data_IF_042430638072
#
_entry.id   IF_042430638072
#
_cell.length_a   1.000
_cell.length_b   1.000
_cell.length_c   1.000
_cell.angle_alpha   90.00
_cell.angle_beta   90.00
_cell.angle_gamma   90.00
#
_symmetry.space_group_name_H-M   'P 1'
#
loop_
_entity.id
_entity.type
_entity.pdbx_description
1 polymer ?
#
# COMPACT_ATOMS: atom_id res chain seq x y z
N UNK A 1 16.98 58.99 6.27
CA UNK A 1 16.40 57.46 6.28
C UNK A 1 15.56 56.92 7.45
N UNK A 2 14.28 56.80 7.61
CA UNK A 2 13.72 56.62 9.08
C UNK A 2 14.30 55.14 8.94
N UNK A 3 14.85 55.32 10.57
CA UNK A 3 14.73 53.39 10.65
C UNK A 3 13.89 52.83 10.89
N UNK A 4 12.87 53.56 10.61
CA UNK A 4 10.96 52.67 10.98
C UNK A 4 10.98 52.52 9.35
N UNK A 5 11.62 52.92 8.51
CA UNK A 5 11.42 52.25 7.02
C UNK A 5 12.18 51.44 6.33
N UNK A 6 13.52 51.40 7.27
CA UNK A 6 14.12 50.33 7.26
C UNK A 6 13.72 49.08 7.95
N UNK A 7 13.24 48.98 8.68
CA UNK A 7 12.57 47.80 9.66
C UNK A 7 11.40 47.14 8.93
N UNK A 8 10.73 48.12 8.73
CA UNK A 8 9.58 47.53 7.32
C UNK A 8 10.22 46.59 6.07
N UNK A 9 10.92 47.05 5.52
CA UNK A 9 11.45 46.75 4.26
C UNK A 9 12.51 45.65 4.79
N UNK A 10 12.76 45.12 5.61
CA UNK A 10 13.37 44.09 6.35
C UNK A 10 12.62 42.65 6.57
N UNK A 11 11.38 43.45 7.16
CA UNK A 11 9.90 42.27 7.24
C UNK A 11 9.03 41.56 6.06
N UNK A 12 9.28 43.17 4.81
CA UNK A 12 9.18 42.56 3.82
C UNK A 12 9.54 41.22 2.97
N UNK A 13 11.32 41.70 2.88
CA UNK A 13 11.98 40.80 2.71
C UNK A 13 11.92 39.54 2.94
N UNK A 14 11.91 39.58 4.50
CA UNK A 14 11.97 38.16 5.26
C UNK A 14 10.51 37.56 4.82
N UNK A 15 9.18 38.16 4.90
CA UNK A 15 8.14 37.52 4.51
C UNK A 15 7.72 37.08 3.09
N UNK A 16 8.83 37.91 2.03
CA UNK A 16 8.56 37.13 0.72
C UNK A 16 9.43 36.05 0.29
N UNK A 17 10.53 36.00 1.70
CA UNK A 17 11.40 35.01 1.54
C UNK A 17 11.03 33.66 2.00
N UNK A 18 9.68 33.59 2.83
CA UNK A 18 8.89 32.69 3.33
C UNK A 18 8.39 32.45 2.53
N UNK A 19 7.37 32.98 1.55
CA UNK A 19 6.52 32.60 0.51
C UNK A 19 6.99 32.06 -0.63
N UNK A 20 8.19 31.85 -0.58
CA UNK A 20 8.96 31.36 -2.03
C UNK A 20 9.41 30.04 -1.41
N UNK A 21 9.64 29.70 -0.17
CA UNK A 21 9.99 28.45 0.42
C UNK A 21 8.66 27.04 0.13
N UNK A 22 7.77 27.73 -0.24
CA UNK A 22 6.79 26.99 -0.66
C UNK A 22 6.40 26.88 -2.04
N UNK A 23 7.35 26.12 -2.20
CA UNK A 23 7.70 25.52 -3.45
C UNK A 23 7.04 24.21 -3.51
N UNK A 24 5.74 23.89 -4.28
CA UNK A 24 4.86 22.89 -4.52
C UNK A 24 6.12 22.15 -4.86
N UNK A 25 6.51 21.01 -4.20
CA UNK A 25 6.78 19.72 -4.96
C UNK A 25 5.49 18.68 -5.28
N UNK A 26 5.39 19.07 -6.45
CA UNK A 26 4.33 18.22 -7.19
C UNK A 26 5.12 16.90 -7.43
N UNK A 27 5.21 16.56 -6.43
CA UNK A 27 5.63 14.66 -6.70
C UNK A 27 4.45 14.19 -7.97
N UNK A 28 5.10 14.67 -8.81
CA UNK A 28 4.47 13.57 -9.93
C UNK A 28 3.87 12.45 -9.56
N UNK A 29 3.35 11.75 -9.22
CA UNK A 29 3.07 10.60 -9.02
C UNK A 29 3.13 9.49 -10.11
N UNK A 30 3.89 9.03 -10.37
CA UNK A 30 3.80 7.88 -11.47
C UNK A 30 3.39 6.80 -11.43
N UNK A 31 2.07 6.63 -12.38
CA UNK A 31 1.25 5.55 -12.34
C UNK A 31 1.92 4.35 -12.77
N UNK A 32 1.73 3.15 -12.38
CA UNK A 32 2.67 1.92 -13.02
C UNK A 32 2.00 1.01 -13.79
N UNK A 33 1.91 1.55 -15.10
CA UNK A 33 1.31 1.79 -16.08
C UNK A 33 2.02 0.33 -17.03
N UNK A 34 3.35 0.39 -17.45
CA UNK A 34 4.13 0.10 -17.35
C UNK A 34 4.62 -1.07 -16.26
N UNK A 35 4.42 -1.27 -15.51
CA UNK A 35 5.40 -1.95 -13.91
C UNK A 35 5.51 -1.16 -13.11
N UNK A 36 5.32 -1.95 -12.03
CA UNK A 36 6.07 -1.17 -10.75
C UNK A 36 7.41 -0.94 -10.77
N UNK A 37 7.98 0.59 -10.17
CA UNK A 37 9.67 0.95 -9.96
C UNK A 37 10.14 0.56 -8.97
N UNK A 38 10.96 -0.43 -8.52
CA UNK A 38 11.48 -0.58 -7.62
C UNK A 38 12.63 0.18 -7.32
N UNK A 39 12.97 0.63 -6.23
CA UNK A 39 13.94 1.47 -4.98
C UNK A 39 14.38 1.19 -3.88
N UNK A 40 15.34 1.40 -3.33
CA UNK A 40 16.09 1.10 -2.23
C UNK A 40 14.89 1.68 -1.21
N UNK A 41 14.90 0.93 0.41
CA UNK A 41 13.81 1.56 1.34
C UNK A 41 14.36 3.08 1.94
N UNK A 42 15.84 3.12 1.84
CA UNK A 42 16.56 4.63 2.38
C UNK A 42 16.62 5.61 1.30
N UNK A 43 16.22 5.18 0.48
CA UNK A 43 16.03 6.23 -0.86
C UNK A 43 14.53 6.55 -0.94
N UNK A 44 13.73 5.95 0.03
CA UNK A 44 12.58 7.13 0.19
C UNK A 44 12.47 7.04 1.50
N UNK A 45 13.52 7.47 2.49
CA UNK A 45 13.44 7.51 3.80
C UNK A 45 12.71 6.84 4.68
N UNK A 46 13.04 5.45 4.45
CA UNK A 46 12.48 4.21 4.96
C UNK A 46 13.87 3.47 5.45
N UNK A 47 13.64 2.63 6.85
CA UNK A 47 14.77 2.14 7.28
C UNK A 47 14.80 0.44 6.93
N UNK A 48 15.70 0.48 5.94
CA UNK A 48 15.47 -1.32 5.88
C UNK A 48 15.77 -2.28 6.40
N UNK A 49 16.22 -1.95 7.77
CA UNK A 49 16.60 -3.06 9.07
C UNK A 49 15.29 -3.43 9.92
N UNK A 50 14.52 -2.01 9.91
CA UNK A 50 13.11 -2.32 10.61
C UNK A 50 12.11 -3.18 9.40
N UNK A 51 11.95 -2.87 8.52
CA UNK A 51 11.52 -3.60 7.69
C UNK A 51 11.75 -5.07 7.40
N UNK A 52 13.05 -5.27 7.52
CA UNK A 52 13.70 -6.54 7.41
C UNK A 52 13.37 -7.23 8.50
N UNK A 53 13.11 -6.39 10.03
CA UNK A 53 13.09 -7.29 11.27
C UNK A 53 11.47 -6.77 11.56
N UNK A 54 10.60 -6.60 11.13
CA UNK A 54 9.39 -6.76 10.69
C UNK A 54 9.20 -8.22 10.30
N UNK A 55 9.40 -8.10 8.63
CA UNK A 55 9.58 -9.38 7.81
C UNK A 55 9.86 -10.36 8.37
N UNK A 56 11.04 -10.42 9.11
CA UNK A 56 11.48 -11.72 9.80
C UNK A 56 10.12 -12.37 10.92
N UNK A 57 9.58 -10.96 11.44
CA UNK A 57 7.79 -11.58 13.03
C UNK A 57 7.02 -11.97 11.79
N UNK A 58 6.49 -11.61 10.38
CA UNK A 58 6.04 -12.28 10.03
C UNK A 58 6.32 -13.78 9.34
N UNK A 59 7.79 -14.08 9.19
CA UNK A 59 8.17 -15.63 8.71
C UNK A 59 7.68 -16.03 9.76
N UNK A 60 8.19 -15.73 10.92
CA UNK A 60 8.05 -16.90 12.23
C UNK A 60 6.63 -17.55 12.24
N UNK A 61 5.58 -16.55 11.82
CA UNK A 61 4.29 -16.56 12.62
C UNK A 61 4.20 -15.84 13.79
N UNK A 62 4.67 -15.30 14.43
CA UNK A 62 4.30 -14.93 15.55
C UNK A 62 3.23 -13.42 15.43
N UNK A 63 3.05 -13.04 14.32
CA UNK A 63 2.06 -12.06 13.95
C UNK A 63 0.77 -12.84 13.30
N UNK A 64 0.61 -14.44 13.05
CA UNK A 64 0.09 -14.98 12.17
C UNK A 64 0.29 -15.08 11.19
N UNK A 65 -0.58 -16.16 10.36
CA UNK A 65 0.24 -16.51 8.88
C UNK A 65 -0.11 -15.78 7.99
N UNK A 66 1.04 -14.87 7.70
CA UNK A 66 1.11 -14.31 6.36
C UNK A 66 2.03 -14.89 5.45
N UNK A 67 1.22 -14.65 4.10
CA UNK A 67 1.74 -14.92 2.54
C UNK A 67 2.77 -14.13 1.77
N UNK A 68 2.66 -13.19 2.18
CA UNK A 68 3.42 -12.12 1.66
C UNK A 68 3.65 -10.66 2.71
N UNK A 69 4.27 -9.89 2.33
CA UNK A 69 4.18 -7.99 2.58
C UNK A 69 5.21 -7.18 1.26
N UNK A 70 4.29 -5.98 0.65
CA UNK A 70 4.72 -5.41 0.38
C UNK A 70 4.69 -3.84 0.68
N UNK A 71 5.28 -2.93 0.31
CA UNK A 71 5.43 -1.58 0.73
C UNK A 71 5.65 -0.44 -0.25
N UNK A 72 5.16 0.20 -0.87
CA UNK A 72 4.70 0.69 -1.57
C UNK A 72 4.84 2.80 -0.98
N UNK A 73 6.07 2.98 -1.48
CA UNK A 73 6.15 4.66 -1.36
C UNK A 73 6.22 5.42 -2.58
N UNK A 74 5.81 6.22 -2.48
CA UNK A 74 6.17 7.47 -3.54
C UNK A 74 5.29 6.90 -4.82
N UNK A 75 4.81 5.72 -4.66
CA UNK A 75 4.58 5.23 -6.38
C UNK A 75 6.06 4.34 -6.47
N UNK A 76 6.26 3.90 -5.86
CA UNK A 76 7.77 2.95 -6.17
C UNK A 76 7.89 1.58 -4.99
N UNK A 77 7.88 0.53 -5.54
CA UNK A 77 8.17 -0.53 -4.52
C UNK A 77 9.57 -0.46 -3.68
N UNK A 78 9.25 -0.76 -2.25
CA UNK A 78 10.68 -0.65 -1.50
C UNK A 78 11.42 -1.73 -0.90
N UNK A 79 9.53 -2.57 -0.84
CA UNK A 79 10.26 -3.54 0.08
C UNK A 79 8.83 -4.77 -0.52
N UNK A 80 9.07 -5.78 -0.84
CA UNK A 80 8.69 -7.16 -1.25
C UNK A 80 8.93 -8.39 -0.70
N UNK A 81 8.45 -9.24 -0.11
CA UNK A 81 8.39 -10.63 0.27
C UNK A 81 7.88 -11.81 0.41
N UNK A 82 7.82 -12.95 0.06
CA UNK A 82 6.78 -13.96 -0.09
C UNK A 82 7.00 -14.61 1.50
N UNK A 83 6.02 -15.26 1.87
CA UNK A 83 6.70 -16.30 3.21
C UNK A 83 5.92 -17.65 2.52
N UNK A 84 6.29 -18.81 2.77
CA UNK A 84 5.60 -20.24 2.62
C UNK A 84 4.84 -20.78 3.61
N UNK A 85 3.82 -20.68 3.39
CA UNK A 85 3.45 -21.53 5.00
C UNK A 85 2.60 -22.69 4.35
N UNK A 86 2.92 -24.41 5.48
CA UNK A 86 2.55 -25.15 5.13
C UNK A 86 1.01 -25.59 5.46
N UNK A 87 -0.16 -25.28 4.54
CA UNK A 87 -1.40 -25.04 5.07
C UNK A 87 -2.08 -25.91 5.72
N UNK A 88 -1.14 -27.07 4.99
CA UNK A 88 -2.04 -28.95 5.55
C UNK A 88 -1.87 -28.69 6.84
N UNK A 89 -0.65 -28.48 7.34
CA UNK A 89 -0.06 -28.14 8.50
C UNK A 89 -0.77 -27.75 9.66
N UNK A 90 -1.58 -26.37 9.00
CA UNK A 90 -2.08 -25.40 9.56
C UNK A 90 -3.31 -25.32 9.68
N UNK A 91 -4.15 -26.14 8.87
CA UNK A 91 -5.50 -26.94 8.81
C UNK A 91 -5.57 -27.92 9.99
N UNK A 92 -4.45 -28.85 9.64
CA UNK A 92 -4.67 -30.07 10.65
C UNK A 92 -4.46 -29.57 12.62
N UNK A 93 -3.73 -28.76 12.53
CA UNK A 93 -3.48 -27.32 13.81
C UNK A 93 -4.68 -26.76 14.28
N UNK A 94 -4.84 -25.96 13.12
CA UNK A 94 -5.74 -25.03 14.01
C UNK A 94 -7.45 -25.26 12.82
N UNK A 95 -7.65 -26.43 12.87
CA UNK A 95 -8.74 -26.76 11.59
C UNK A 95 -10.04 -27.53 12.60
N UNK A 96 -10.37 -26.66 14.18
CA UNK A 96 -11.38 -27.40 14.48
C UNK A 96 -12.53 -26.86 14.17
N UNK A 97 -12.84 -25.59 12.93
CA UNK A 97 -14.14 -25.68 12.81
C UNK A 97 -13.98 -25.69 11.40
N UNK A 98 -14.74 -26.58 10.97
CA UNK A 98 -14.96 -26.56 8.95
C UNK A 98 -15.79 -25.19 9.07
N UNK A 99 -15.69 -24.93 7.21
CA UNK A 99 -16.70 -23.86 6.67
C UNK A 99 -15.88 -22.84 6.68
N UNK A 100 -16.60 -21.75 5.75
CA UNK A 100 -16.37 -20.64 4.58
C UNK A 100 -15.72 -19.95 5.60
N UNK A 101 -15.49 -19.56 6.65
CA UNK A 101 -14.69 -18.77 7.73
C UNK A 101 -13.58 -18.72 8.36
N UNK A 102 -13.57 -20.43 8.15
CA UNK A 102 -11.90 -21.43 8.48
C UNK A 102 -11.02 -21.28 7.00
N UNK A 103 -10.32 -19.93 6.63
CA UNK A 103 -9.60 -19.79 5.37
C UNK A 103 -8.60 -20.83 5.19
N UNK A 104 -8.04 -21.89 6.69
CA UNK A 104 -7.54 -23.13 5.75
C UNK A 104 -8.44 -24.73 5.55
N UNK A 105 -9.34 -24.18 5.42
CA UNK A 105 -10.42 -25.09 5.20
C UNK A 105 -10.37 -25.39 3.68
N UNK A 106 -9.38 -26.82 3.24
CA UNK A 106 -9.49 -26.85 1.69
C UNK A 106 -10.91 -26.88 1.11
N UNK A 107 -11.62 -27.51 1.69
CA UNK A 107 -13.26 -27.21 0.95
C UNK A 107 -13.84 -25.86 0.54
N UNK A 108 -13.90 -24.92 1.48
CA UNK A 108 -13.91 -23.98 1.22
C UNK A 108 -13.13 -23.07 0.49
N UNK A 109 -11.77 -23.11 0.49
CA UNK A 109 -10.50 -22.52 0.29
C UNK A 109 -9.45 -23.08 -0.27
N UNK A 110 -9.68 -23.63 -1.46
CA UNK A 110 -9.19 -25.01 -2.34
C UNK A 110 -7.63 -24.20 -3.23
N UNK A 111 -7.97 -23.02 -2.75
CA UNK A 111 -6.78 -22.35 -3.21
C UNK A 111 -5.40 -22.01 -2.55
N UNK A 112 -5.99 -22.40 -1.07
CA UNK A 112 -4.20 -22.12 -0.36
C UNK A 112 -3.54 -23.34 -0.73
N UNK A 113 -3.90 -24.29 -1.17
CA UNK A 113 -3.44 -25.71 -1.19
C UNK A 113 -2.23 -25.33 -2.21
N UNK A 114 -1.29 -25.28 -2.43
CA UNK A 114 -0.07 -25.74 -3.76
C UNK A 114 -0.54 -23.80 -4.63
N UNK A 115 -1.30 -23.45 -4.34
CA UNK A 115 -1.36 -21.95 -5.22
C UNK A 115 -1.02 -20.53 -4.44
N UNK A 116 -0.54 -19.90 -5.25
CA UNK A 116 -0.12 -18.41 -4.88
C UNK A 116 -1.38 -17.81 -5.10
N UNK A 117 -3.14 -18.42 -5.19
CA UNK A 117 -4.22 -17.69 -5.02
C UNK A 117 -4.72 -17.55 -3.51
N UNK A 118 -5.37 -16.20 -3.04
CA UNK A 118 -5.65 -15.76 -2.27
C UNK A 118 -7.17 -15.49 -2.22
N UNK A 119 -7.90 -16.04 -1.09
CA UNK A 119 -9.49 -14.96 -0.91
C UNK A 119 -9.13 -13.88 -0.83
N UNK A 120 -9.65 -12.71 -1.65
CA UNK A 120 -9.18 -11.72 -1.40
C UNK A 120 -10.42 -10.52 -0.56
N UNK A 121 -11.89 -11.16 -0.49
CA UNK A 121 -12.75 -11.17 0.77
C UNK A 121 -13.27 -9.60 0.00
N UNK A 122 -13.27 -8.81 1.20
CA UNK A 122 -13.98 -7.64 0.99
C UNK A 122 -13.18 -6.58 -0.19
N UNK A 123 -12.19 -6.83 -0.15
CA UNK A 123 -11.15 -6.38 -1.25
C UNK A 123 -11.30 -6.24 -2.48
N UNK A 124 -12.03 -7.67 -3.13
CA UNK A 124 -12.54 -7.12 -4.21
C UNK A 124 -13.74 -6.43 -4.45
N UNK A 125 -14.06 -5.71 -3.67
CA UNK A 125 -15.45 -4.31 -3.58
C UNK A 125 -14.49 -3.03 -4.10
N UNK A 126 -13.32 -3.44 -4.10
CA UNK A 126 -12.66 -2.27 -4.35
C UNK A 126 -12.54 -2.39 -6.05
N UNK A 127 -11.71 -3.53 -6.17
CA UNK A 127 -11.98 -4.13 -7.30
C UNK A 127 -13.09 -3.57 -8.85
N UNK A 128 -14.44 -4.41 -8.11
CA UNK A 128 -15.64 -4.12 -8.30
C UNK A 128 -15.68 -2.53 -8.39
N UNK A 129 -15.62 -1.71 -7.56
CA UNK A 129 -15.95 -0.17 -7.65
C UNK A 129 -15.38 0.53 -8.74
N UNK A 130 -13.73 -0.05 -8.92
CA UNK A 130 -13.27 0.43 -10.38
C UNK A 130 -13.55 0.20 -11.49
N UNK A 131 -14.01 -0.83 -11.51
CA UNK A 131 -14.70 -1.27 -12.67
C UNK A 131 -15.74 -0.91 -13.33
N UNK A 132 -16.75 -0.66 -11.93
CA UNK A 132 -17.92 0.02 -12.34
C UNK A 132 -17.32 1.82 -12.80
N UNK A 133 -16.79 2.54 -11.78
CA UNK A 133 -16.06 3.86 -12.31
C UNK A 133 -15.15 3.55 -14.06
N UNK A 134 -14.91 2.95 -14.14
CA UNK A 134 -14.54 2.28 -15.61
C UNK A 134 -15.80 2.56 -16.22
N UNK A 135 -16.72 1.44 -16.31
CA UNK A 135 -18.07 1.45 -17.30
C UNK A 135 -19.19 2.71 -17.56
N UNK A 136 -18.76 3.60 -16.07
CA UNK A 136 -19.67 4.84 -16.43
C UNK A 136 -18.61 5.44 -17.21
N UNK A 137 -17.50 5.85 -17.29
CA UNK A 137 -16.27 6.60 -17.96
C UNK A 137 -16.48 6.00 -19.25
N UNK A 138 -16.70 4.79 -19.84
CA UNK A 138 -17.13 4.50 -20.99
C UNK A 138 -18.20 4.30 -21.92
N UNK A 139 -19.31 5.02 -20.71
CA UNK A 139 -20.68 5.30 -20.86
C UNK A 139 -21.30 4.28 -21.16
N UNK A 140 -20.56 2.59 -20.74
CA UNK A 140 -21.31 1.51 -20.93
C UNK A 140 -22.54 0.90 -19.58
N UNK A 141 -22.26 2.49 -18.22
CA UNK A 141 -23.64 2.25 -17.31
C UNK A 141 -23.38 3.91 -17.31
N UNK A 142 -25.13 4.15 -17.29
CA UNK A 142 -25.32 5.79 -17.37
C UNK A 142 -24.90 6.44 -15.66
N UNK A 143 -24.92 7.41 -15.44
CA UNK A 143 -24.35 7.81 -14.65
C UNK A 143 -25.11 7.47 -12.94
N UNK A 144 -24.44 6.83 -11.83
CA UNK A 144 -24.90 6.82 -10.55
C UNK A 144 -25.79 7.52 -10.08
N UNK A 145 -26.18 8.89 -10.58
CA UNK A 145 -26.95 9.90 -9.86
C UNK A 145 -28.08 9.47 -10.86
N UNK A 146 -28.92 8.50 -9.88
CA UNK A 146 -30.48 8.59 -10.31
C UNK A 146 -31.38 9.96 -9.46
#
# INVERSE_FOLDING_TARGET
MNKLQTTIKILFIFFYLFIIHCSNHESSTKWPTAGWEITAAISQGMNYDSLYAFSAKLASGDLGYIDGMLVIRNGMIVFEKEYTNDYDSLFKTTGTKLGKYNYYDPLWHPYYNNTRLHTMQSVSKSFTAAAVGIAINNGSIPSLAA
#
